data_IF_316193988309
#
_entry.id   IF_316193988309
#
_cell.length_a   1.000
_cell.length_b   1.000
_cell.length_c   1.000
_cell.angle_alpha   90.00
_cell.angle_beta   90.00
_cell.angle_gamma   90.00
#
_symmetry.space_group_name_H-M   'P 1'
#
loop_
_entity.id
_entity.type
_entity.pdbx_description
1 polymer ?
#
# COMPACT_ATOMS: atom_id res chain seq x y z
N UNK A 1 -8.72 -10.67 9.85
CA UNK A 1 -7.58 -9.95 10.89
C UNK A 1 -6.36 -10.39 10.22
N UNK A 2 -5.99 -8.88 9.59
CA UNK A 2 -4.42 -9.12 9.31
C UNK A 2 -4.22 -9.42 7.49
N UNK A 3 -5.63 -8.55 7.07
CA UNK A 3 -6.15 -8.12 5.47
C UNK A 3 -4.95 -7.21 5.25
N UNK A 4 -4.77 -7.14 3.82
CA UNK A 4 -3.55 -6.38 3.60
C UNK A 4 -4.23 -4.76 2.31
N UNK A 5 -3.73 -4.33 2.87
CA UNK A 5 -3.92 -2.55 2.05
C UNK A 5 -2.63 -2.39 1.22
N UNK A 6 -3.05 -2.11 0.18
CA UNK A 6 -1.30 -1.90 -0.88
C UNK A 6 -1.82 -0.05 -0.87
N UNK A 7 -0.75 0.54 -0.01
CA UNK A 7 -0.44 2.09 -0.42
C UNK A 7 0.86 2.31 -0.96
N UNK A 8 1.49 3.74 -1.03
CA UNK A 8 2.61 4.06 -1.16
C UNK A 8 3.51 4.53 0.21
N UNK A 9 4.73 4.31 -0.01
CA UNK A 9 5.16 5.10 1.66
C UNK A 9 5.83 6.47 1.19
N UNK A 10 5.66 7.29 -0.26
CA UNK A 10 5.66 8.42 -0.63
C UNK A 10 4.15 8.87 -0.17
N UNK A 11 3.40 9.18 1.13
CA UNK A 11 2.39 9.63 0.90
C UNK A 11 2.34 10.22 2.19
N UNK A 12 1.03 10.59 2.89
CA UNK A 12 0.63 11.48 3.82
C UNK A 12 0.44 10.17 4.98
N UNK A 13 1.29 9.84 6.47
CA UNK A 13 0.99 8.84 7.23
C UNK A 13 -0.26 8.35 7.54
N UNK A 14 -1.46 9.39 7.53
CA UNK A 14 -2.26 8.86 8.13
C UNK A 14 -2.94 7.83 7.04
N UNK A 15 -2.87 7.88 6.28
CA UNK A 15 -3.19 6.29 4.88
C UNK A 15 -2.96 5.71 5.52
N UNK A 16 -1.17 4.85 6.36
CA UNK A 16 -0.99 3.53 6.82
C UNK A 16 -1.50 3.62 8.22
N UNK A 17 -1.49 4.50 9.08
CA UNK A 17 -2.38 4.65 10.39
C UNK A 17 -3.60 4.38 10.18
N UNK A 18 -4.86 5.03 9.45
CA UNK A 18 -5.69 4.66 8.84
C UNK A 18 -6.51 3.09 9.23
N UNK A 19 -5.32 2.57 8.18
CA UNK A 19 -5.03 1.33 7.82
C UNK A 19 -4.66 0.73 9.32
N UNK A 20 -3.85 0.91 9.80
CA UNK A 20 -3.14 0.01 11.32
C UNK A 20 -4.52 0.29 12.01
N UNK A 21 -5.17 1.47 12.51
CA UNK A 21 -6.02 1.59 13.59
C UNK A 21 -7.45 0.71 13.12
N UNK A 22 -7.68 0.11 12.12
CA UNK A 22 -8.97 -0.78 11.54
C UNK A 22 -7.75 -2.57 11.89
N UNK A 23 -6.64 -2.41 12.08
CA UNK A 23 -6.08 -3.59 12.14
C UNK A 23 -6.29 -4.28 10.83
N UNK A 24 -5.69 -3.88 10.03
CA UNK A 24 -4.91 -3.87 8.97
C UNK A 24 -3.86 -4.01 8.68
N UNK A 25 -3.05 -4.66 7.34
CA UNK A 25 -1.50 -4.47 7.22
C UNK A 25 -1.53 -3.86 6.42
N UNK A 26 -0.68 -2.79 6.17
CA UNK A 26 -0.27 -1.77 5.30
C UNK A 26 0.81 -2.51 4.71
N UNK A 27 1.23 -2.56 3.29
CA UNK A 27 1.44 -2.94 2.53
C UNK A 27 2.28 -1.92 0.93
N UNK A 28 3.64 -1.46 1.11
CA UNK A 28 4.33 -0.40 0.42
C UNK A 28 4.42 -0.63 -0.94
N UNK A 29 3.78 0.35 -1.79
CA UNK A 29 3.91 -0.19 -2.97
C UNK A 29 5.76 0.72 -3.69
N UNK A 30 5.67 0.55 -4.39
CA UNK A 30 6.85 0.77 -5.26
C UNK A 30 6.02 2.45 -6.06
N UNK A 31 6.93 3.37 -6.31
CA UNK A 31 6.32 5.09 -6.95
C UNK A 31 7.02 5.12 -8.28
N UNK A 32 6.37 5.59 -9.17
CA UNK A 32 7.11 6.35 -10.46
C UNK A 32 7.86 7.60 -9.73
N UNK A 33 9.17 7.70 -10.63
CA UNK A 33 10.28 8.82 -9.95
C UNK A 33 9.57 10.34 -10.01
N UNK A 34 8.92 10.30 -11.59
CA UNK A 34 8.86 11.64 -11.83
C UNK A 34 6.87 11.89 -11.46
N UNK A 35 6.50 11.49 -11.45
CA UNK A 35 5.07 11.69 -10.97
C UNK A 35 4.52 11.37 -9.02
N UNK A 36 6.19 10.55 -8.65
CA UNK A 36 5.75 9.91 -6.88
C UNK A 36 4.15 9.28 -6.93
N UNK A 37 3.42 9.16 -8.12
CA UNK A 37 2.75 8.32 -7.85
C UNK A 37 2.63 7.05 -7.64
N UNK A 38 1.62 6.10 -7.67
CA UNK A 38 2.46 4.21 -7.67
C UNK A 38 2.58 3.65 -8.61
N UNK A 39 3.57 2.76 -8.76
CA UNK A 39 4.10 1.85 -10.23
C UNK A 39 3.35 1.12 -10.45
N UNK A 40 2.15 1.18 -11.36
CA UNK A 40 1.31 0.06 -11.44
C UNK A 40 1.99 -1.10 -12.36
N UNK A 41 3.17 -0.95 -12.96
CA UNK A 41 3.78 -1.81 -13.87
C UNK A 41 4.71 -2.92 -12.52
N UNK A 42 4.79 -2.63 -11.15
CA UNK A 42 5.01 -3.07 -10.05
C UNK A 42 4.11 -3.74 -9.27
N UNK A 43 2.94 -3.56 -9.13
CA UNK A 43 2.12 -3.43 -8.32
C UNK A 43 1.79 -4.94 -8.06
N UNK A 44 2.09 -5.89 -9.16
CA UNK A 44 1.77 -7.26 -9.04
C UNK A 44 2.82 -8.09 -8.15
N UNK A 45 4.01 -7.57 -8.10
CA UNK A 45 4.76 -7.93 -7.19
C UNK A 45 4.54 -7.50 -5.26
N UNK A 46 3.27 -7.17 -5.09
CA UNK A 46 3.47 -6.65 -3.69
C UNK A 46 1.72 -7.53 -3.49
N UNK A 47 1.12 -7.76 -4.38
CA UNK A 47 -0.14 -8.41 -4.47
C UNK A 47 -0.09 -10.24 -3.82
N UNK A 48 -0.54 -10.57 -2.40
CA UNK A 48 -1.04 -11.57 -1.87
C UNK A 48 -2.41 -11.92 -1.98
N UNK A 49 -2.88 -13.38 -1.38
CA UNK A 49 -4.28 -13.51 -1.15
C UNK A 49 -4.49 -12.92 -0.02
N UNK A 50 -3.87 -12.30 0.52
CA UNK A 50 -4.78 -11.30 1.78
C UNK A 50 -4.61 -9.95 1.43
N UNK A 51 -4.28 -9.47 0.18
CA UNK A 51 -4.70 -8.32 0.02
C UNK A 51 -6.63 -7.66 -0.62
N UNK A 52 -6.47 -7.21 -0.03
CA UNK A 52 -8.03 -6.74 -0.07
C UNK A 52 -8.61 -5.35 -0.71
N UNK A 53 -7.42 -4.33 -0.70
CA UNK A 53 -7.46 -2.97 -1.15
C UNK A 53 -5.97 -2.48 -1.97
#
# INVERSE_FOLDING_TARGET
KGDEVITTSFNYVAAAEAAALLGLKPVFAEIEKDSFNLDVSKLENVITPKTKA
#
